data_IF_338617662187
#
_entry.id   IF_338617662187
#
_cell.length_a   1.000
_cell.length_b   1.000
_cell.length_c   1.000
_cell.angle_alpha   90.00
_cell.angle_beta   90.00
_cell.angle_gamma   90.00
#
_symmetry.space_group_name_H-M   'P 1'
#
loop_
_entity.id
_entity.type
_entity.pdbx_description
1 polymer ?
#
# COMPACT_ATOMS: atom_id res chain seq x y z
N UNK A 1 17.77 24.52 12.98
CA UNK A 1 17.19 23.67 11.85
C UNK A 1 16.01 22.72 12.95
N UNK A 2 15.32 23.01 12.95
CA UNK A 2 13.86 22.24 13.18
C UNK A 2 13.76 20.77 12.44
N UNK A 3 14.09 19.66 13.04
CA UNK A 3 13.72 17.93 12.57
C UNK A 3 12.31 18.45 12.33
N UNK A 4 11.85 18.00 11.00
CA UNK A 4 10.45 17.25 10.80
C UNK A 4 10.82 15.85 11.01
N UNK A 5 10.30 15.53 12.47
CA UNK A 5 9.73 14.84 13.04
C UNK A 5 8.56 14.28 12.23
N UNK A 6 8.76 13.33 11.07
CA UNK A 6 7.84 12.96 10.45
C UNK A 6 6.29 12.68 11.36
N UNK A 7 5.25 12.70 11.06
CA UNK A 7 4.22 12.35 12.18
C UNK A 7 3.70 10.75 12.58
N UNK A 8 3.29 10.18 12.66
CA UNK A 8 2.57 9.05 13.21
C UNK A 8 2.48 8.10 11.97
N UNK A 9 1.96 8.99 10.62
CA UNK A 9 2.11 8.24 9.31
C UNK A 9 3.45 8.17 8.40
N UNK A 10 4.84 8.30 9.12
CA UNK A 10 6.04 8.03 8.46
C UNK A 10 6.38 7.05 8.53
N UNK A 11 5.81 6.17 9.66
CA UNK A 11 6.35 4.60 9.46
C UNK A 11 5.15 3.90 9.77
N UNK A 12 3.63 4.21 8.93
CA UNK A 12 2.30 4.05 8.70
C UNK A 12 2.70 2.69 7.94
N UNK A 13 1.55 2.49 7.46
CA UNK A 13 1.20 1.06 6.45
C UNK A 13 1.28 1.48 5.24
N UNK A 14 1.03 2.63 4.48
CA UNK A 14 1.46 2.59 3.41
C UNK A 14 3.05 2.82 3.01
N UNK A 15 3.85 3.15 3.97
CA UNK A 15 5.45 3.44 4.41
C UNK A 15 6.08 2.11 4.23
N UNK A 16 5.33 1.22 5.12
CA UNK A 16 5.79 -0.40 5.39
C UNK A 16 5.70 -0.91 4.00
N UNK A 17 4.23 -0.97 3.57
CA UNK A 17 3.64 -1.60 2.40
C UNK A 17 4.56 -1.37 1.15
N UNK A 18 4.96 0.09 1.06
CA UNK A 18 6.13 0.39 0.18
C UNK A 18 7.54 0.07 -0.04
N UNK A 19 7.48 -0.01 0.81
CA UNK A 19 9.04 -0.86 1.22
C UNK A 19 9.13 -2.45 0.44
N UNK A 20 8.14 -2.95 0.90
CA UNK A 20 7.99 -4.48 0.13
C UNK A 20 8.32 -3.94 -1.10
N UNK A 21 7.34 -3.03 -1.91
CA UNK A 21 7.52 -3.04 -3.33
C UNK A 21 8.53 -2.84 -3.77
N UNK A 22 10.03 -2.54 -3.13
CA UNK A 22 11.14 -2.70 -3.70
C UNK A 22 11.92 -4.15 -4.11
N UNK A 23 12.44 -3.72 -5.27
CA UNK A 23 13.07 -5.54 -5.37
C UNK A 23 14.20 -5.44 -4.96
N UNK A 24 14.74 -6.60 -4.55
CA UNK A 24 16.43 -6.86 -4.09
C UNK A 24 17.28 -6.04 -4.54
N UNK A 25 16.73 -5.20 -5.85
CA UNK A 25 18.28 -4.20 -6.05
C UNK A 25 17.68 -2.82 -5.13
N UNK A 26 16.59 -2.69 -4.75
CA UNK A 26 16.06 -1.40 -4.36
C UNK A 26 15.33 -0.49 -5.33
N UNK A 27 14.60 -1.29 -6.37
CA UNK A 27 14.18 -0.57 -7.43
C UNK A 27 12.76 -0.76 -7.43
N UNK A 28 11.96 0.72 -7.07
CA UNK A 28 10.21 0.54 -7.36
C UNK A 28 10.03 -0.44 -8.08
N UNK A 29 8.95 -1.29 -7.84
CA UNK A 29 8.15 -2.26 -8.27
C UNK A 29 7.40 -1.32 -9.79
N UNK A 30 7.75 -2.45 -11.04
CA UNK A 30 6.47 -1.80 -12.09
C UNK A 30 5.24 -2.32 -12.28
N UNK A 31 5.05 -2.93 -10.92
CA UNK A 31 3.26 -3.65 -10.40
C UNK A 31 2.93 -2.65 -10.62
N UNK A 32 1.40 -2.29 -11.44
CA UNK A 32 0.42 -1.57 -11.38
C UNK A 32 -0.38 -1.48 -9.74
N UNK A 33 -0.09 -2.94 -9.76
CA UNK A 33 -1.03 -3.43 -8.28
C UNK A 33 -0.10 -2.77 -7.34
N UNK A 34 1.56 -2.42 -6.96
CA UNK A 34 1.74 -1.16 -5.90
C UNK A 34 1.52 -0.04 -5.89
N UNK A 35 0.60 0.48 -6.92
CA UNK A 35 0.40 1.71 -6.76
C UNK A 35 -1.00 1.42 -5.48
N UNK A 36 -2.02 0.49 -6.47
CA UNK A 36 -3.32 0.03 -5.62
C UNK A 36 -2.46 0.02 -4.16
N UNK A 37 -2.19 -0.82 -3.44
CA UNK A 37 -1.22 -1.24 -2.40
C UNK A 37 -1.11 -0.24 -1.67
N UNK A 38 -0.11 0.87 -1.89
CA UNK A 38 0.11 2.53 -1.11
C UNK A 38 -1.16 3.16 -0.71
N UNK A 39 -1.88 2.99 -1.91
CA UNK A 39 -2.99 3.62 -1.58
C UNK A 39 -4.35 3.10 -0.56
N UNK A 40 -4.07 1.98 -0.50
CA UNK A 40 -5.10 1.04 0.34
C UNK A 40 -4.00 0.93 1.65
N UNK A 41 -2.96 0.94 2.02
CA UNK A 41 -2.32 1.63 3.09
C UNK A 41 -2.67 3.02 3.74
N UNK A 42 -2.56 3.79 2.85
CA UNK A 42 -3.04 4.96 3.39
C UNK A 42 -4.22 5.53 3.85
N UNK A 43 -4.96 4.58 3.00
CA UNK A 43 -6.77 4.90 3.58
C UNK A 43 -6.59 4.06 5.11
N UNK A 44 -6.01 2.75 4.85
CA UNK A 44 -6.01 2.28 6.43
C UNK A 44 -5.20 3.45 7.22
N UNK A 45 -4.16 4.04 7.22
CA UNK A 45 -3.51 4.61 7.89
C UNK A 45 -4.47 5.73 8.65
N UNK A 46 -5.03 6.33 7.44
CA UNK A 46 -6.12 7.84 8.10
C UNK A 46 -7.22 6.99 9.08
N UNK A 47 -7.72 5.64 8.72
CA UNK A 47 -8.30 5.16 9.54
C UNK A 47 -8.23 4.89 10.48
N UNK A 48 -6.62 4.05 10.86
CA UNK A 48 -5.84 4.33 11.82
C UNK A 48 -5.85 5.01 13.02
N UNK A 49 -5.20 6.62 12.34
CA UNK A 49 -5.39 7.68 13.12
C UNK A 49 -6.89 8.28 13.01
N UNK A 50 -8.10 7.66 13.17
CA UNK A 50 -9.33 7.81 13.29
C UNK A 50 -9.95 9.20 12.15
N UNK A 51 -9.36 9.01 11.19
CA UNK A 51 -9.93 10.10 10.20
C UNK A 51 -10.74 9.69 9.39
N UNK A 52 -11.05 8.23 9.53
CA UNK A 52 -11.98 7.47 8.24
C UNK A 52 -12.89 6.68 8.94
N UNK A 53 -14.15 7.30 8.98
CA UNK A 53 -15.11 6.51 9.76
C UNK A 53 -15.93 5.89 9.06
N UNK A 54 -16.79 4.74 9.75
CA UNK A 54 -17.84 4.17 8.88
C UNK A 54 -18.99 4.50 9.77
N UNK A 55 -20.04 5.31 9.12
CA UNK A 55 -21.32 5.50 9.84
C UNK A 55 -22.46 4.58 9.72
N UNK A 56 -23.66 4.42 10.16
CA UNK A 56 -24.30 3.24 9.63
C UNK A 56 -25.08 4.09 7.87
N UNK A 57 -25.22 5.02 7.56
CA UNK A 57 -24.91 5.64 6.16
C UNK A 57 -23.99 5.60 4.94
N UNK A 58 -22.78 5.98 6.10
CA UNK A 58 -21.83 7.04 5.17
C UNK A 58 -20.79 6.51 5.89
N UNK A 59 -19.27 6.46 4.88
CA UNK A 59 -18.03 6.77 5.24
C UNK A 59 -17.62 8.55 5.18
N UNK A 60 -17.00 9.03 6.65
CA UNK A 60 -16.78 10.24 7.42
C UNK A 60 -15.37 10.34 7.25
N UNK A 61 -14.58 11.71 6.77
CA UNK A 61 -13.24 11.65 6.16
C UNK A 61 -13.15 13.46 7.33
N UNK A 62 -12.07 12.85 8.15
CA UNK A 62 -11.80 13.88 8.66
C UNK A 62 -10.63 14.60 7.37
N UNK A 63 -11.00 15.97 6.65
CA UNK A 63 -9.76 16.55 6.11
C UNK A 63 -8.57 17.83 6.53
N UNK A 64 -8.69 17.36 8.08
CA UNK A 64 -7.41 18.27 8.28
C UNK A 64 -6.16 17.68 7.68
N UNK A 65 -5.43 18.75 7.07
CA UNK A 65 -3.88 18.30 6.90
C UNK A 65 -2.89 17.36 7.75
N UNK A 66 -2.36 15.89 7.28
CA UNK A 66 -1.44 15.06 8.51
C UNK A 66 0.14 15.67 8.81
N UNK A 67 0.23 16.34 7.86
CA UNK A 67 1.47 16.90 7.50
C UNK A 67 2.53 15.63 6.58
N UNK A 68 1.95 15.03 6.02
CA UNK A 68 2.16 13.47 5.44
C UNK A 68 1.31 13.93 3.95
N UNK A 69 2.54 14.44 3.14
CA UNK A 69 2.48 14.84 1.57
C UNK A 69 1.25 13.96 0.54
N UNK A 70 1.61 12.70 0.92
CA UNK A 70 1.04 11.31 0.15
C UNK A 70 -0.50 11.86 0.48
N UNK A 71 -0.66 11.32 2.00
CA UNK A 71 -1.99 11.46 2.78
C UNK A 71 -2.70 12.97 2.78
N UNK A 72 -2.10 14.05 2.58
CA UNK A 72 -2.80 14.84 2.42
C UNK A 72 -2.87 15.46 0.97
N UNK A 73 -2.60 15.10 -0.32
CA UNK A 73 -2.87 14.31 -1.54
C UNK A 73 -4.07 14.45 -1.62
N UNK A 74 -4.60 12.90 -0.96
CA UNK A 74 -5.45 12.08 -1.09
C UNK A 74 -6.92 12.90 -0.09
N UNK A 75 -6.20 13.34 0.77
CA UNK A 75 -7.20 13.73 1.49
C UNK A 75 -7.85 14.99 0.94
N UNK A 76 -7.02 16.20 -0.31
CA UNK A 76 -7.50 16.83 -0.96
C UNK A 76 -8.32 16.54 -2.25
N UNK A 77 -8.12 15.20 -2.34
CA UNK A 77 -8.87 14.51 -3.56
C UNK A 77 -10.19 14.42 -3.22
N UNK A 78 -10.52 13.80 -1.79
CA UNK A 78 -12.21 14.02 -0.92
C UNK A 78 -12.38 15.05 -0.95
N UNK A 79 -12.05 15.75 -0.28
CA UNK A 79 -12.63 17.17 -0.13
C UNK A 79 -12.84 17.89 -1.78
N UNK A 80 -12.05 17.44 -3.05
CA UNK A 80 -12.66 17.53 -4.42
C UNK A 80 -14.09 17.10 -4.81
N UNK A 81 -14.27 15.92 -4.47
CA UNK A 81 -15.31 15.03 -4.81
C UNK A 81 -16.08 14.30 -3.64
N UNK A 82 -16.80 14.82 -2.53
CA UNK A 82 -16.64 14.37 -1.04
C UNK A 82 -17.97 13.36 -1.36
N UNK A 83 -18.69 12.78 -3.09
CA UNK A 83 -19.67 11.78 -2.80
C UNK A 83 -19.13 10.52 -3.42
N UNK A 84 -17.94 10.63 -3.79
CA UNK A 84 -17.29 9.44 -4.64
C UNK A 84 -16.75 8.27 -3.67
N UNK A 85 -16.89 7.16 -4.37
CA UNK A 85 -16.78 6.04 -3.37
C UNK A 85 -15.96 5.70 -2.99
N UNK A 86 -15.38 4.32 -2.07
CA UNK A 86 -14.10 3.91 -1.47
C UNK A 86 -13.41 3.25 -2.05
N UNK A 87 -13.82 2.51 -2.98
CA UNK A 87 -12.80 2.28 -4.19
C UNK A 87 -12.77 2.91 -5.33
N UNK A 88 -13.12 4.20 -5.61
CA UNK A 88 -12.64 5.20 -6.43
C UNK A 88 -11.52 6.03 -5.97
N UNK A 89 -11.01 6.43 -4.33
CA UNK A 89 -9.91 6.13 -4.04
C UNK A 89 -9.18 5.26 -4.03
N UNK A 90 -8.87 4.25 -4.33
CA UNK A 90 -8.54 2.96 -4.62
C UNK A 90 -7.90 2.89 -5.90
N UNK A 91 -8.64 3.50 -7.15
CA UNK A 91 -8.06 3.46 -8.42
C UNK A 91 -7.72 5.09 -8.73
N UNK A 92 -7.25 5.90 -7.99
CA UNK A 92 -7.01 7.55 -8.55
C UNK A 92 -5.76 7.51 -8.70
N UNK A 93 -5.37 7.63 -9.96
CA UNK A 93 -3.91 7.23 -10.82
C UNK A 93 -3.31 8.36 -10.07
N UNK A 94 -3.26 9.53 -10.25
CA UNK A 94 -2.17 10.89 -9.27
C UNK A 94 -1.71 10.04 -8.06
N UNK A 95 -1.84 9.20 -7.54
CA UNK A 95 -1.10 9.18 -6.44
C UNK A 95 -0.61 7.43 -6.07
N UNK A 96 0.39 7.31 -6.65
CA UNK A 96 1.15 6.36 -6.76
C UNK A 96 2.66 6.21 -5.77
N UNK A 97 3.27 4.87 -6.17
CA UNK A 97 4.30 4.26 -5.12
C UNK A 97 5.57 5.34 -5.16
N UNK A 98 5.69 6.20 -6.66
CA UNK A 98 7.22 7.56 -6.55
C UNK A 98 6.61 8.52 -5.59
N UNK A 99 5.43 8.98 -5.27
CA UNK A 99 4.75 9.73 -4.06
C UNK A 99 5.38 9.16 -2.80
N UNK A 100 5.16 7.84 -2.64
CA UNK A 100 5.60 7.59 -1.24
C UNK A 100 7.16 7.49 -1.33
N UNK A 101 7.76 6.91 -2.37
CA UNK A 101 9.38 6.77 -2.48
C UNK A 101 10.06 8.43 -1.78
N UNK A 102 9.21 9.12 -2.37
CA UNK A 102 9.65 10.76 -2.47
C UNK A 102 9.09 11.17 -0.92
N UNK A 103 7.91 10.89 -0.29
CA UNK A 103 7.87 10.98 0.85
C UNK A 103 8.82 10.08 1.68
N UNK A 104 9.10 8.67 1.73
CA UNK A 104 10.05 8.19 2.70
C UNK A 104 11.34 8.88 2.57
N UNK A 105 11.98 9.45 0.86
CA UNK A 105 13.03 10.15 1.03
C UNK A 105 13.34 11.31 2.15
N UNK A 106 11.83 12.24 1.92
CA UNK A 106 11.96 13.31 2.81
C UNK A 106 11.57 13.18 4.09
N UNK A 107 11.05 12.15 4.71
CA UNK A 107 11.38 11.65 6.23
C UNK A 107 12.47 10.85 6.57
N UNK A 108 13.98 10.81 5.64
CA UNK A 108 15.01 10.31 6.00
C UNK A 108 14.75 8.84 5.89
N UNK A 109 13.61 8.36 5.92
CA UNK A 109 13.67 6.81 5.92
C UNK A 109 13.83 5.83 4.89
N UNK A 110 14.12 6.62 3.72
CA UNK A 110 14.77 5.96 2.52
C UNK A 110 16.11 6.91 2.10
N UNK A 111 17.06 6.52 1.44
CA UNK A 111 18.27 6.59 0.61
C UNK A 111 17.93 6.61 -0.55
N UNK A 112 18.10 7.59 -1.24
CA UNK A 112 18.18 7.44 -2.72
C UNK A 112 19.44 7.83 -3.55
N UNK A 113 19.81 6.35 -4.38
CA UNK A 113 21.32 6.15 -4.76
C UNK A 113 20.74 6.74 -6.45
N UNK A 114 21.35 7.34 -6.54
CA UNK A 114 20.91 8.44 -7.95
C UNK A 114 21.75 7.29 -9.33
N UNK A 115 21.22 6.90 -10.50
CA UNK A 115 22.47 6.50 -11.25
C UNK A 115 22.06 7.17 -12.51
N UNK A 116 23.07 7.33 -13.35
CA UNK A 116 22.87 7.49 -14.42
C UNK A 116 22.39 7.71 -15.60
N UNK A 117 22.30 5.86 -15.45
CA UNK A 117 22.04 5.33 -17.19
C UNK A 117 21.09 4.03 -16.87
N UNK A 118 20.60 3.69 -15.26
CA UNK A 118 19.55 3.56 -15.09
C UNK A 118 18.53 3.93 -13.79
N UNK A 119 17.68 3.05 -13.85
CA UNK A 119 16.22 3.64 -12.32
C UNK A 119 17.17 3.38 -11.48
N UNK A 120 16.71 4.39 -10.21
CA UNK A 120 17.24 4.81 -9.18
C UNK A 120 17.37 3.69 -8.05
N UNK A 121 17.78 3.76 -6.82
CA UNK A 121 17.55 2.79 -6.62
C UNK A 121 17.37 3.35 -5.43
N UNK A 122 16.39 2.71 -3.75
CA UNK A 122 16.37 3.10 -2.81
C UNK A 122 16.88 2.13 -1.81
N UNK A 123 17.44 2.69 -0.89
CA UNK A 123 17.67 1.94 0.46
C UNK A 123 16.95 2.54 1.66
N UNK A 124 16.20 1.23 1.83
CA UNK A 124 15.34 1.60 3.26
C UNK A 124 16.32 1.53 4.69
N UNK A 125 16.26 2.42 5.42
CA UNK A 125 16.52 2.50 6.69
C UNK A 125 16.65 1.43 7.54
N UNK A 126 14.77 1.24 7.52
CA UNK A 126 14.44 0.18 8.50
C UNK A 126 13.85 -1.15 7.91
N UNK A 127 15.24 -1.56 7.51
CA UNK A 127 15.14 -3.44 6.60
C UNK A 127 14.87 -3.76 7.29
N UNK A 128 15.21 -4.26 9.06
CA UNK A 128 14.92 -5.04 9.80
C UNK A 128 13.88 -5.01 9.84
N UNK A 129 12.74 -3.94 9.72
CA UNK A 129 11.31 -4.24 9.87
C UNK A 129 10.61 -4.37 9.12
N UNK A 130 11.43 -4.16 7.48
CA UNK A 130 10.97 -4.77 6.48
C UNK A 130 11.00 -5.62 6.33
N UNK A 131 12.12 -6.91 6.70
CA UNK A 131 11.93 -8.17 6.59
C UNK A 131 11.09 -8.47 7.63
N UNK A 132 10.82 -7.87 9.08
CA UNK A 132 9.59 -8.55 10.01
C UNK A 132 8.50 -8.35 9.44
N UNK A 133 8.10 -7.73 7.99
CA UNK A 133 7.08 -7.74 7.79
C UNK A 133 6.76 -8.84 6.05
N UNK A 134 8.26 -8.89 5.70
CA UNK A 134 7.72 -10.12 4.96
C UNK A 134 7.99 -11.39 5.13
N UNK A 135 8.46 -11.72 6.87
CA UNK A 135 8.25 -12.61 7.22
C UNK A 135 6.86 -13.13 8.07
N UNK A 136 5.81 -12.27 8.04
CA UNK A 136 4.77 -12.85 8.55
C UNK A 136 3.84 -13.50 7.63
N UNK A 137 3.20 -14.35 8.16
CA UNK A 137 2.37 -15.14 7.69
C UNK A 137 1.13 -14.74 7.55
N UNK A 138 0.53 -14.56 5.90
CA UNK A 138 -1.00 -14.43 6.37
C UNK A 138 -2.01 -15.22 6.85
N UNK A 139 -1.93 -16.12 6.67
CA UNK A 139 -2.61 -17.24 7.20
C UNK A 139 -2.97 -17.16 8.80
N UNK A 140 -2.23 -16.89 9.56
CA UNK A 140 -1.74 -16.99 11.11
C UNK A 140 -1.97 -15.57 11.48
N UNK A 141 -3.30 -15.23 12.24
CA UNK A 141 -3.80 -13.71 13.11
C UNK A 141 -3.22 -14.36 14.84
N UNK A 142 -1.53 -13.59 14.28
CA UNK A 142 -0.73 -13.80 15.51
C UNK A 142 -1.06 -13.15 17.10
N UNK A 143 -1.00 -13.81 17.93
CA UNK A 143 -1.32 -13.22 19.37
C UNK A 143 0.06 -12.49 19.27
N UNK A 144 -0.48 -10.88 19.61
CA UNK A 144 0.45 -9.98 20.58
C UNK A 144 0.50 -9.38 18.70
N UNK A 145 -0.16 -9.09 17.11
CA UNK A 145 -0.02 -8.35 16.29
C UNK A 145 -0.57 -6.84 17.05
N UNK A 146 -0.05 -6.06 16.62
CA UNK A 146 -0.78 -4.71 16.45
C UNK A 146 -1.54 -4.57 15.38
N UNK A 147 -2.44 -3.49 15.52
CA UNK A 147 -3.65 -3.17 14.44
C UNK A 147 -2.99 -2.83 13.01
N UNK A 148 -1.69 -2.30 13.06
CA UNK A 148 -0.89 -1.58 12.04
C UNK A 148 -0.40 -2.87 11.56
N UNK A 149 0.47 -3.74 11.93
CA UNK A 149 0.84 -5.11 11.36
C UNK A 149 0.29 -5.48 11.08
N UNK A 150 -0.83 -5.96 11.93
CA UNK A 150 -1.72 -6.88 10.84
C UNK A 150 -2.21 -6.16 9.62
N UNK A 151 -2.41 -4.95 9.28
CA UNK A 151 -2.50 -4.25 8.17
C UNK A 151 -1.97 -3.92 7.16
N UNK A 152 -0.52 -4.08 7.35
CA UNK A 152 0.54 -4.21 6.59
C UNK A 152 0.31 -5.31 5.89
N UNK A 153 0.28 -6.59 6.90
CA UNK A 153 0.39 -7.92 6.18
C UNK A 153 -0.59 -8.24 5.21
N UNK A 154 -1.71 -7.90 5.57
CA UNK A 154 -3.03 -8.15 5.08
C UNK A 154 -3.12 -7.54 3.45
N UNK A 155 -2.64 -5.78 3.66
CA UNK A 155 -2.37 -5.69 2.05
C UNK A 155 -1.20 -6.14 1.24
N UNK A 156 -0.15 -6.45 1.98
CA UNK A 156 0.91 -7.37 1.62
C UNK A 156 0.71 -8.70 0.85
N UNK A 157 -0.51 -9.04 1.36
CA UNK A 157 -0.96 -10.92 0.80
C UNK A 157 -2.16 -10.42 -0.17
N UNK A 158 -2.77 -9.77 -0.03
CA UNK A 158 -3.74 -8.80 -1.35
C UNK A 158 -3.01 -8.14 -2.62
N UNK A 159 -2.17 -8.11 -2.34
CA UNK A 159 -1.20 -7.44 -3.28
C UNK A 159 -0.24 -8.28 -3.59
N UNK A 160 -0.32 -9.50 -3.60
CA UNK A 160 1.09 -10.85 -4.04
C UNK A 160 2.45 -10.35 -3.59
N UNK A 161 2.87 -9.29 -2.32
CA UNK A 161 4.40 -9.29 -1.58
C UNK A 161 4.78 -9.83 -1.19
N UNK A 162 4.12 -10.75 -0.30
CA UNK A 162 4.57 -11.34 0.79
C UNK A 162 5.17 -13.02 -0.34
N UNK A 163 4.64 -13.07 -0.95
CA UNK A 163 5.27 -14.21 -2.19
C UNK A 163 6.28 -13.49 -2.96
N UNK A 164 7.42 -13.16 -2.89
CA UNK A 164 8.51 -12.55 -4.06
C UNK A 164 8.75 -13.44 -5.48
N UNK A 165 8.13 -14.45 -5.25
CA UNK A 165 8.88 -15.75 -6.37
C UNK A 165 7.50 -15.71 -7.41
N UNK A 166 6.51 -16.12 -7.02
CA UNK A 166 5.38 -15.70 -7.95
C UNK A 166 4.15 -14.75 -8.36
N UNK A 167 4.23 -13.75 -7.14
CA UNK A 167 3.98 -12.70 -6.96
C UNK A 167 2.22 -13.07 -6.50
N UNK A 168 1.95 -13.93 -6.49
CA UNK A 168 0.43 -14.42 -6.38
C UNK A 168 -0.36 -13.77 -5.24
N UNK A 169 -1.71 -13.56 -5.22
CA UNK A 169 -2.36 -12.70 -4.33
C UNK A 169 -2.84 -13.53 -3.31
N UNK A 170 -2.24 -13.35 -2.08
CA UNK A 170 -3.14 -14.39 -0.87
C UNK A 170 -4.45 -13.66 -0.24
N UNK A 171 -5.58 -14.36 0.25
CA UNK A 171 -6.65 -13.99 0.40
C UNK A 171 -5.83 -14.08 2.51
N UNK A 172 -6.31 -12.73 3.03
CA UNK A 172 -5.29 -12.32 4.21
C UNK A 172 -6.79 -13.48 5.34
N UNK A 173 -6.26 -14.24 6.00
CA UNK A 173 -7.21 -14.99 6.84
C UNK A 173 -7.73 -13.94 7.86
N UNK A 174 -9.31 -14.27 8.19
CA UNK A 174 -10.32 -13.67 9.14
C UNK A 174 -9.78 -13.38 10.17
N UNK A 175 -9.09 -14.23 10.67
CA UNK A 175 -7.76 -14.15 12.09
C UNK A 175 -7.04 -12.50 12.04
N UNK A 176 -6.52 -12.57 10.77
CA UNK A 176 -5.54 -11.65 10.47
C UNK A 176 -6.59 -10.32 10.13
N UNK A 177 -7.43 -10.27 9.64
CA UNK A 177 -8.82 -9.37 9.48
C UNK A 177 -9.41 -8.44 10.63
N UNK A 178 -9.63 -9.73 11.21
CA UNK A 178 -10.16 -9.57 13.15
C UNK A 178 -8.98 -8.50 13.85
N UNK A 179 -7.24 -8.77 13.43
CA UNK A 179 -6.46 -8.63 14.50
C UNK A 179 -6.19 -7.17 13.55
N UNK A 180 -6.86 -6.19 12.82
CA UNK A 180 -6.73 -5.21 12.85
C UNK A 180 -7.60 -4.07 13.42
N UNK A 181 -8.71 -4.70 14.44
CA UNK A 181 -9.69 -4.12 15.43
C UNK A 181 -10.68 -2.93 14.63
N UNK A 182 -10.96 -2.04 15.12
CA UNK A 182 -11.60 -1.17 14.82
C UNK A 182 -11.70 -0.77 13.23
N UNK A 183 -10.32 -0.60 12.81
CA UNK A 183 -10.28 -0.76 10.86
C UNK A 183 -10.57 -1.97 10.33
N UNK A 184 -11.22 -2.87 10.96
CA UNK A 184 -11.06 -4.23 10.07
C UNK A 184 -12.00 -4.04 8.96
N UNK A 185 -13.26 -3.28 9.43
CA UNK A 185 -14.39 -2.73 7.87
C UNK A 185 -13.46 -2.60 6.84
N UNK A 186 -12.55 -1.65 6.89
CA UNK A 186 -11.73 -1.26 5.63
C UNK A 186 -10.96 -2.08 5.37
N UNK A 187 -10.57 -2.69 6.13
CA UNK A 187 -9.18 -3.30 5.88
C UNK A 187 -9.77 -4.65 4.97
N UNK A 188 -10.92 -4.95 5.24
CA UNK A 188 -11.85 -6.28 4.43
C UNK A 188 -12.13 -5.75 2.92
N UNK A 189 -12.46 -4.21 3.21
CA UNK A 189 -12.69 -3.40 1.63
C UNK A 189 -11.53 -3.56 0.73
N UNK A 190 -10.82 -2.71 1.27
CA UNK A 190 -9.47 -2.77 0.55
C UNK A 190 -8.78 -3.37 0.37
N UNK A 191 -8.44 -5.06 1.02
CA UNK A 191 -7.92 -5.76 0.29
C UNK A 191 -8.62 -6.63 -0.82
N UNK A 192 -9.90 -6.90 -0.42
CA UNK A 192 -10.62 -7.58 -1.37
C UNK A 192 -10.73 -6.65 -2.51
N UNK A 193 -10.57 -5.15 -2.72
CA UNK A 193 -10.37 -4.17 -4.09
C UNK A 193 -9.06 -4.43 -3.99
N UNK A 194 -7.59 -4.96 -3.71
CA UNK A 194 -6.16 -5.15 -4.16
C UNK A 194 -6.48 -6.40 -4.60
N UNK A 195 -6.95 -7.25 -4.03
CA UNK A 195 -6.64 -8.60 -4.75
C UNK A 195 -7.30 -8.68 -5.95
N UNK A 196 -8.92 -7.88 -5.81
CA UNK A 196 -9.30 -7.94 -7.31
C UNK A 196 -8.67 -7.49 -8.46
N UNK A 197 -7.79 -5.88 -8.08
CA UNK A 197 -6.83 -5.45 -9.14
C UNK A 197 -6.22 -6.26 -9.25
N UNK A 198 -5.44 -7.36 -8.40
CA UNK A 198 -4.03 -8.05 -8.77
C UNK A 198 -4.60 -8.99 -9.75
N UNK A 199 -5.93 -10.10 -9.62
CA UNK A 199 -6.08 -10.89 -10.80
C UNK A 199 -6.69 -10.23 -12.03
N UNK A 200 -7.20 -8.88 -11.96
CA UNK A 200 -7.37 -8.29 -13.08
C UNK A 200 -6.15 -7.81 -14.04
N UNK A 201 -5.03 -7.55 -13.11
CA UNK A 201 -4.01 -7.33 -13.79
C UNK A 201 -3.08 -8.49 -14.56
N UNK A 202 -2.98 -9.27 -13.73
CA UNK A 202 -2.35 -10.68 -13.96
C UNK A 202 -3.37 -11.34 -15.37
N UNK A 203 -4.74 -10.95 -15.44
CA UNK A 203 -5.69 -11.58 -16.54
C UNK A 203 -5.08 -11.40 -17.75
N UNK A 204 -5.23 -9.62 -18.33
CA UNK A 204 -4.40 -8.60 -18.71
C UNK A 204 -3.14 -9.09 -19.54
N UNK A 205 -1.96 -9.63 -17.82
CA UNK A 205 -0.70 -9.54 -18.64
C UNK A 205 -0.56 -11.11 -19.55
N UNK A 206 -1.35 -11.68 -19.11
CA UNK A 206 -1.14 -13.57 -19.75
C UNK A 206 -2.45 -13.35 -20.93
N UNK A 207 -3.43 -12.50 -21.24
CA UNK A 207 -3.82 -11.71 -22.19
C UNK A 207 -2.94 -11.32 -23.80
N UNK A 208 -2.13 -10.30 -23.42
CA UNK A 208 -0.90 -9.94 -23.97
C UNK A 208 0.34 -10.67 -24.50
N UNK A 209 0.18 -11.95 -23.82
CA UNK A 209 1.27 -12.37 -24.05
C UNK A 209 1.04 -14.06 -24.83
N UNK A 210 -0.19 -13.94 -25.22
CA UNK A 210 -0.88 -15.12 -25.97
C UNK A 210 -1.40 -14.46 -27.15
N UNK A 211 -1.42 -13.09 -27.20
CA UNK A 211 -1.70 -12.89 -28.62
C UNK A 211 -0.25 -12.18 -29.37
N UNK A 212 1.01 -12.14 -28.74
CA UNK A 212 2.07 -12.01 -29.63
C UNK A 212 2.66 -13.28 -30.19
N UNK A 213 2.19 -14.28 -30.12
CA UNK A 213 2.50 -15.84 -30.74
C UNK A 213 2.04 -16.09 -31.60
N UNK A 214 1.18 -15.56 -32.63
CA UNK A 214 0.41 -15.58 -34.03
C UNK A 214 1.15 -14.18 -34.63
N UNK A 215 1.56 -14.34 -35.54
CA UNK A 215 2.17 -13.71 -36.66
C UNK A 215 2.37 -14.84 -37.88
N UNK A 216 1.77 -14.20 -39.02
CA UNK A 216 1.63 -15.63 -39.76
C UNK A 216 2.88 -16.03 -40.45
N UNK A 217 2.38 -17.40 -40.92
CA UNK A 217 3.28 -18.17 -41.64
C UNK A 217 3.28 -18.40 -43.09
#
# INVERSE_FOLDING_TARGET
MAGVTGGPLADGVAVRVSALCLDSQGRLSDLLIASAAVRAGLLLDLALAGRVTQTDDAVEIDAEPTGFPPADRLLAAVVAEPGRPLDGWLDERRLGLADLAAANEASGRWVRRRQLLRRDRYVDRAADQTRRDLARSPEVGGVGLTAQDAAVTAVAAAAGLLDRRRGEPDEPSPGLLAATGDVRWLADHVTGHVTAACWRYRAQSMGLRVSGTVGPG
#
